data_IF_168885181300
#
_entry.id   IF_168885181300
#
_cell.length_a   1.000
_cell.length_b   1.000
_cell.length_c   1.000
_cell.angle_alpha   90.00
_cell.angle_beta   90.00
_cell.angle_gamma   90.00
#
_symmetry.space_group_name_H-M   'P 1'
#
loop_
_entity.id
_entity.type
_entity.pdbx_description
1 polymer ?
#
# COMPACT_ATOMS: atom_id res chain seq x y z
N UNK A 1 -15.25 -9.57 12.16
CA UNK A 1 -15.73 -8.01 11.45
C UNK A 1 -16.37 -6.83 12.13
N UNK A 2 -15.50 -5.65 12.20
CA UNK A 2 -17.02 -4.85 12.49
C UNK A 2 -17.85 -4.42 11.11
N UNK A 3 -18.94 -4.76 11.59
CA UNK A 3 -20.07 -4.78 10.30
C UNK A 3 -20.44 -3.30 10.52
N UNK A 4 -19.86 -2.40 9.50
CA UNK A 4 -20.14 -0.70 9.39
C UNK A 4 -21.91 -0.37 9.29
N UNK A 5 -21.74 0.05 10.38
CA UNK A 5 -23.37 0.45 10.66
C UNK A 5 -23.10 1.98 10.02
N UNK A 6 -24.60 1.91 9.26
CA UNK A 6 -24.73 3.29 8.41
C UNK A 6 -23.92 4.03 7.75
N UNK A 7 -22.87 3.18 6.64
CA UNK A 7 -21.49 4.10 5.47
C UNK A 7 -20.87 4.93 6.43
N UNK A 8 -20.98 5.51 7.98
CA UNK A 8 -19.92 6.19 8.51
C UNK A 8 -18.53 5.06 8.99
N UNK A 9 -17.17 5.58 8.87
CA UNK A 9 -16.27 5.08 9.81
C UNK A 9 -16.45 5.43 11.09
N UNK A 10 -15.60 3.85 11.76
CA UNK A 10 -15.63 3.76 13.05
C UNK A 10 -14.80 5.86 13.87
N UNK A 11 -13.82 5.98 13.13
CA UNK A 11 -13.31 7.55 12.94
C UNK A 11 -13.87 8.82 12.81
N UNK A 12 -15.13 8.64 11.96
CA UNK A 12 -16.29 9.54 11.61
C UNK A 12 -16.91 10.23 12.77
N UNK A 13 -17.26 8.69 13.22
CA UNK A 13 -18.43 8.74 14.86
C UNK A 13 -17.86 8.90 15.83
N UNK A 14 -16.52 8.68 16.11
CA UNK A 14 -15.97 9.00 17.42
C UNK A 14 -15.56 10.59 17.34
N UNK A 15 -15.43 11.38 15.87
CA UNK A 15 -14.58 12.61 16.36
C UNK A 15 -15.38 13.77 15.33
N UNK A 16 -16.69 13.12 15.35
CA UNK A 16 -17.79 13.78 13.90
C UNK A 16 -17.08 14.83 12.73
N UNK A 17 -15.83 14.13 11.94
CA UNK A 17 -15.49 14.77 11.19
C UNK A 17 -14.78 13.47 10.09
N UNK A 18 -14.90 13.80 8.98
CA UNK A 18 -14.44 13.07 7.98
C UNK A 18 -12.79 12.82 7.95
N UNK A 19 -12.38 11.44 7.76
CA UNK A 19 -10.83 10.77 7.84
C UNK A 19 -10.20 11.75 6.64
N UNK A 20 -9.09 12.80 6.71
CA UNK A 20 -8.59 13.59 6.24
C UNK A 20 -7.64 12.61 5.16
N UNK A 21 -7.57 11.77 4.21
CA UNK A 21 -6.98 10.66 3.67
C UNK A 21 -5.18 11.17 3.41
N UNK A 22 -5.33 12.31 3.22
CA UNK A 22 -3.58 12.63 3.92
C UNK A 22 -2.84 12.29 4.75
N UNK A 23 -3.60 11.92 5.99
CA UNK A 23 -3.19 11.49 7.11
C UNK A 23 -2.82 10.15 7.43
N UNK A 24 -3.73 9.66 6.44
CA UNK A 24 -3.30 7.52 5.94
C UNK A 24 -1.34 7.57 5.70
N UNK A 25 -1.39 6.60 6.16
CA UNK A 25 0.16 6.17 5.73
C UNK A 25 -0.05 4.57 5.58
N UNK A 26 0.77 4.30 4.60
CA UNK A 26 0.69 3.19 3.49
C UNK A 26 1.43 2.62 4.99
N UNK A 27 0.52 1.20 5.75
CA UNK A 27 1.01 0.29 6.35
C UNK A 27 1.69 -0.75 5.89
N UNK A 28 2.79 -1.27 6.31
CA UNK A 28 3.60 -2.28 5.89
C UNK A 28 5.14 -2.22 6.06
N UNK A 29 6.38 -2.97 5.31
CA UNK A 29 7.87 -2.58 5.45
C UNK A 29 7.80 -2.28 4.11
N UNK A 30 8.80 -1.55 4.09
CA UNK A 30 9.50 -0.91 2.82
C UNK A 30 10.50 -2.39 2.38
N UNK A 31 9.97 -2.43 1.11
CA UNK A 31 10.30 -3.63 0.24
C UNK A 31 11.08 -3.31 -1.37
N UNK A 32 11.91 -4.09 -1.36
CA UNK A 32 12.81 -4.21 -2.79
C UNK A 32 12.56 -5.16 -3.93
N UNK A 33 11.57 -5.50 -4.94
CA UNK A 33 11.10 -6.60 -5.10
C UNK A 33 12.33 -6.38 -6.69
N UNK A 34 13.05 -7.58 -6.85
CA UNK A 34 14.28 -7.89 -7.95
C UNK A 34 13.04 -7.62 -9.60
N UNK A 35 13.27 -6.15 -10.05
CA UNK A 35 13.02 -6.24 -11.08
C UNK A 35 13.34 -7.30 -12.72
N UNK A 36 12.60 -7.95 -12.84
CA UNK A 36 13.11 -9.31 -14.01
C UNK A 36 13.92 -8.65 -15.67
N UNK A 37 14.74 -9.11 -16.21
CA UNK A 37 15.78 -8.61 -16.80
C UNK A 37 14.62 -7.79 -17.75
N UNK A 38 13.99 -9.04 -18.31
CA UNK A 38 12.83 -8.36 -19.68
C UNK A 38 12.23 -6.96 -19.29
N UNK A 39 11.98 -6.83 -17.93
CA UNK A 39 11.43 -5.92 -17.34
C UNK A 39 12.82 -4.43 -17.47
N UNK A 40 13.73 -4.36 -17.26
CA UNK A 40 14.68 -3.41 -17.12
C UNK A 40 14.91 -1.98 -18.29
N UNK A 41 13.83 -1.20 -18.15
CA UNK A 41 13.93 -0.30 -19.14
C UNK A 41 15.61 0.55 -20.03
N UNK A 42 16.61 0.07 -19.28
CA UNK A 42 18.45 0.13 -19.55
C UNK A 42 19.02 -0.68 -18.93
N UNK A 43 18.44 -2.28 -19.44
CA UNK A 43 19.14 -3.43 -19.30
C UNK A 43 20.19 -3.67 -17.88
N UNK A 44 21.09 -3.68 -18.59
CA UNK A 44 22.43 -3.32 -17.42
C UNK A 44 22.76 -2.05 -16.75
N UNK A 45 22.24 -1.37 -16.95
CA UNK A 45 22.40 0.27 -16.52
C UNK A 45 20.81 0.23 -15.81
N UNK A 46 19.99 -0.69 -15.59
CA UNK A 46 18.58 0.09 -15.04
C UNK A 46 18.56 -0.17 -13.48
N UNK A 47 17.52 0.09 -13.35
CA UNK A 47 17.15 -0.17 -11.71
C UNK A 47 17.44 -1.28 -11.88
N UNK A 48 17.28 -2.14 -10.54
CA UNK A 48 17.67 -3.57 -10.39
C UNK A 48 15.92 -3.73 -9.53
N UNK A 49 15.84 -2.72 -8.51
CA UNK A 49 14.40 -3.10 -7.65
C UNK A 49 13.96 -1.57 -7.35
N UNK A 50 12.87 -1.48 -7.04
CA UNK A 50 11.76 -0.57 -6.83
C UNK A 50 11.50 -0.87 -5.79
N UNK A 51 11.11 0.74 -4.73
CA UNK A 51 10.74 0.19 -3.54
C UNK A 51 9.51 0.35 -3.72
N UNK A 52 8.90 -0.53 -2.69
CA UNK A 52 7.31 -0.96 -2.59
C UNK A 52 6.95 -1.17 -1.03
N UNK A 53 5.45 -1.17 -0.92
CA UNK A 53 5.10 -1.55 0.48
C UNK A 53 4.87 -2.83 0.07
N UNK A 54 5.33 -3.72 1.18
CA UNK A 54 4.96 -5.23 0.91
C UNK A 54 3.92 -5.45 2.24
N UNK A 55 2.64 -6.01 1.60
CA UNK A 55 1.49 -6.21 2.01
C UNK A 55 1.02 -8.01 2.07
N UNK A 56 1.64 -9.10 1.36
CA UNK A 56 1.57 -10.22 1.59
C UNK A 56 2.09 -11.00 0.44
N UNK A 57 1.77 -12.08 0.33
CA UNK A 57 1.82 -12.72 -0.70
C UNK A 57 0.97 -13.13 -1.38
N UNK A 58 0.37 -13.35 -2.50
CA UNK A 58 -0.60 -13.68 -3.27
C UNK A 58 -0.92 -15.27 -2.79
N UNK A 59 -2.60 -15.39 -2.35
CA UNK A 59 -2.93 -16.71 -2.18
C UNK A 59 -2.78 -17.65 -3.88
N UNK A 60 -1.85 -18.65 -3.97
CA UNK A 60 -2.02 -19.36 -5.19
C UNK A 60 -2.87 -20.46 -5.20
#
# INVERSE_FOLDING_TARGET
PASAKGRRTPYEILYDRPVEVQRLHPFGCPAYPLIPEEKRHKQKFGDKARRCVFIGYHEG
#
